data_IF_988115199044
#
_entry.id   IF_988115199044
#
_cell.length_a   1.000
_cell.length_b   1.000
_cell.length_c   1.000
_cell.angle_alpha   90.00
_cell.angle_beta   90.00
_cell.angle_gamma   90.00
#
_symmetry.space_group_name_H-M   'P 1'
#
loop_
_entity.id
_entity.type
_entity.pdbx_description
1 polymer ?
#
# COMPACT_ATOMS: atom_id res chain seq x y z
N UNK A 1 -3.40 -6.05 -38.23
CA UNK A 1 -3.63 -5.12 -36.97
C UNK A 1 -4.51 -6.35 -35.67
N UNK A 2 -3.60 -6.90 -35.78
CA UNK A 2 -4.11 -8.10 -34.67
C UNK A 2 -5.49 -7.46 -33.24
N UNK A 3 -6.52 -7.52 -33.43
CA UNK A 3 -7.25 -7.15 -32.52
C UNK A 3 -7.08 -7.79 -31.51
N UNK A 4 -6.48 -7.23 -30.00
CA UNK A 4 -6.43 -7.63 -28.58
C UNK A 4 -7.21 -7.78 -28.11
N UNK A 5 -7.99 -8.86 -28.39
CA UNK A 5 -9.81 -9.47 -27.36
C UNK A 5 -8.97 -9.41 -26.26
N UNK A 6 -9.67 -7.91 -25.42
CA UNK A 6 -9.97 -8.25 -24.33
C UNK A 6 -10.39 -9.03 -23.19
N UNK A 7 -9.30 -10.03 -22.50
CA UNK A 7 -10.28 -10.80 -21.20
C UNK A 7 -11.96 -10.59 -21.07
N UNK A 8 -12.33 -9.21 -20.87
CA UNK A 8 -13.61 -8.60 -20.47
C UNK A 8 -14.25 -8.43 -21.93
N UNK A 9 -13.76 -8.85 -23.48
CA UNK A 9 -14.79 -8.99 -24.07
C UNK A 9 -15.59 -10.38 -24.96
N UNK A 10 -14.36 -11.37 -23.60
CA UNK A 10 -15.03 -12.67 -24.03
C UNK A 10 -15.83 -13.09 -22.85
N UNK A 11 -16.31 -12.59 -21.50
CA UNK A 11 -16.60 -12.77 -20.58
C UNK A 11 -17.25 -11.46 -20.38
N UNK A 12 -18.61 -11.07 -20.05
CA UNK A 12 -19.45 -9.64 -19.18
C UNK A 12 -19.05 -9.84 -17.89
N UNK A 13 -18.76 -11.42 -17.29
CA UNK A 13 -18.69 -11.16 -15.98
C UNK A 13 -17.38 -11.04 -15.49
N UNK A 14 -16.48 -10.92 -16.10
CA UNK A 14 -15.09 -10.42 -16.31
C UNK A 14 -14.87 -8.82 -15.62
N UNK A 15 -15.94 -7.94 -16.34
CA UNK A 15 -15.50 -6.58 -15.60
C UNK A 15 -15.34 -6.30 -14.47
N UNK A 16 -16.51 -7.54 -13.91
CA UNK A 16 -16.81 -7.27 -12.48
C UNK A 16 -16.13 -7.87 -11.35
N UNK A 17 -15.66 -9.07 -12.25
CA UNK A 17 -14.67 -9.86 -11.11
C UNK A 17 -13.44 -9.54 -10.76
N UNK A 18 -12.53 -9.31 -12.04
CA UNK A 18 -10.69 -8.62 -12.30
C UNK A 18 -11.11 -7.74 -11.29
N UNK A 19 -11.90 -6.06 -11.25
CA UNK A 19 -12.00 -5.52 -10.47
C UNK A 19 -12.18 -5.53 -8.98
N UNK A 20 -12.94 -6.60 -8.62
CA UNK A 20 -12.75 -6.97 -7.34
C UNK A 20 -11.97 -8.16 -6.73
N UNK A 21 -11.54 -8.82 -7.47
CA UNK A 21 -9.99 -9.52 -7.50
C UNK A 21 -8.66 -8.40 -6.88
N UNK A 22 -8.84 -6.98 -7.38
CA UNK A 22 -7.67 -6.11 -7.39
C UNK A 22 -7.88 -5.44 -6.07
N UNK A 23 -9.52 -5.25 -5.89
CA UNK A 23 -10.07 -4.62 -4.43
C UNK A 23 -9.92 -5.25 -3.35
N UNK A 24 -9.70 -6.38 -3.51
CA UNK A 24 -9.50 -7.92 -2.08
C UNK A 24 -8.07 -7.19 -1.56
N UNK A 25 -7.45 -7.65 -2.80
CA UNK A 25 -5.92 -7.25 -2.68
C UNK A 25 -5.64 -5.30 -1.59
N UNK A 26 -6.32 -4.76 -2.31
CA UNK A 26 -6.57 -3.31 -1.65
C UNK A 26 -6.95 -2.68 -0.40
N UNK A 27 -8.02 -3.97 -0.31
CA UNK A 27 -8.81 -4.03 1.23
C UNK A 27 -7.94 -4.69 2.16
N UNK A 28 -7.46 -5.70 1.61
CA UNK A 28 -6.28 -6.31 2.49
C UNK A 28 -5.09 -5.26 3.56
N UNK A 29 -4.68 -4.65 2.52
CA UNK A 29 -3.99 -3.74 2.92
C UNK A 29 -3.85 -2.15 3.53
N UNK A 30 -5.19 -1.79 3.39
CA UNK A 30 -5.87 -0.35 3.92
C UNK A 30 -6.26 -1.35 5.43
N UNK A 31 -7.30 -2.13 5.49
CA UNK A 31 -7.59 -3.30 6.53
C UNK A 31 -6.47 -3.45 7.55
N UNK A 32 -5.33 -4.01 7.01
CA UNK A 32 -4.25 -4.27 7.83
C UNK A 32 -3.45 -3.25 8.83
N UNK A 33 -3.14 -2.05 7.84
CA UNK A 33 -3.09 -0.78 8.58
C UNK A 33 -3.79 0.28 9.26
N UNK A 34 -5.25 -0.48 9.04
CA UNK A 34 -5.94 0.56 10.00
C UNK A 34 -6.13 -0.11 11.68
N UNK A 35 -6.45 -1.32 11.27
CA UNK A 35 -6.73 -2.58 12.36
C UNK A 35 -5.85 -2.25 13.27
N UNK A 36 -4.13 -2.22 12.78
CA UNK A 36 -3.46 -2.56 13.63
C UNK A 36 -2.68 -1.21 14.77
N UNK A 37 -3.07 0.28 13.90
CA UNK A 37 -3.10 1.20 14.66
C UNK A 37 -3.86 1.34 15.90
N UNK A 38 -5.02 0.44 15.86
CA UNK A 38 -5.98 0.71 16.74
C UNK A 38 -5.75 -0.29 18.48
N UNK A 39 -4.74 -1.62 17.32
CA UNK A 39 -4.35 -2.38 18.64
C UNK A 39 -2.98 -2.73 18.94
N UNK A 40 -1.86 -1.41 18.61
CA UNK A 40 -0.94 -1.06 19.17
C UNK A 40 -0.68 -1.31 20.73
N UNK A 41 -1.71 -0.69 21.37
CA UNK A 41 -1.77 -0.50 23.22
C UNK A 41 -2.00 -1.70 23.52
N UNK A 42 -2.50 -2.87 22.82
CA UNK A 42 -2.87 -4.42 23.61
C UNK A 42 -1.87 -5.43 23.49
N UNK A 43 -0.94 -5.01 21.85
CA UNK A 43 0.33 -5.89 21.65
C UNK A 43 1.17 -5.42 22.04
N UNK A 44 1.33 -4.26 22.64
CA UNK A 44 2.39 -3.71 23.40
C UNK A 44 2.28 -4.35 24.72
N UNK A 45 1.28 -4.70 25.62
CA UNK A 45 1.07 -4.93 26.57
C UNK A 45 1.54 -6.52 26.65
N UNK A 46 0.74 -7.11 25.68
CA UNK A 46 0.86 -8.26 25.59
C UNK A 46 2.63 -8.82 25.07
N UNK A 47 3.21 -8.19 24.55
CA UNK A 47 4.53 -8.60 24.40
C UNK A 47 5.57 -7.72 25.01
N UNK A 48 5.15 -6.95 25.94
CA UNK A 48 5.85 -6.38 27.76
C UNK A 48 6.76 -5.50 26.87
N UNK A 49 6.42 -4.65 26.29
CA UNK A 49 6.66 -3.10 25.35
C UNK A 49 6.26 -2.14 25.45
N UNK A 50 7.10 -0.92 25.01
CA UNK A 50 5.99 -0.14 24.70
C UNK A 50 5.41 0.60 23.94
N UNK A 51 4.32 1.18 23.56
CA UNK A 51 3.71 1.55 21.87
C UNK A 51 4.68 2.37 21.05
N UNK A 52 5.48 3.28 21.67
CA UNK A 52 6.68 3.98 20.71
C UNK A 52 7.34 2.87 19.77
N UNK A 53 7.96 1.64 20.87
CA UNK A 53 8.18 0.74 20.21
C UNK A 53 7.74 -0.23 19.01
N UNK A 54 6.34 -0.27 19.51
CA UNK A 54 5.55 -1.39 18.80
C UNK A 54 5.27 -0.58 17.56
N UNK A 55 5.76 0.69 17.34
CA UNK A 55 5.16 2.06 16.36
C UNK A 55 6.30 1.37 15.12
N UNK A 56 7.55 0.72 15.48
CA UNK A 56 8.29 0.42 14.31
C UNK A 56 7.77 -1.05 13.43
N UNK A 57 6.89 -1.30 14.32
CA UNK A 57 5.87 -2.46 13.60
C UNK A 57 5.03 -2.35 11.66
N UNK A 58 4.65 -0.80 11.95
CA UNK A 58 3.99 0.30 11.32
C UNK A 58 5.07 0.56 10.14
N UNK A 59 6.73 0.90 10.74
CA UNK A 59 7.40 1.70 10.10
C UNK A 59 8.25 0.51 8.96
N UNK A 60 8.50 -0.41 9.73
CA UNK A 60 9.28 -1.64 9.16
C UNK A 60 7.99 -1.95 7.99
N UNK A 61 6.81 -2.42 7.82
CA UNK A 61 6.14 -2.50 7.10
C UNK A 61 6.05 -1.51 5.68
N UNK A 62 5.85 -0.34 6.18
CA UNK A 62 5.83 0.79 5.26
C UNK A 62 7.48 1.47 4.43
N UNK A 63 8.53 1.34 5.02
CA UNK A 63 9.61 0.75 4.06
C UNK A 63 10.24 -0.35 3.58
N UNK A 64 9.09 -1.08 3.66
CA UNK A 64 9.45 -2.71 3.12
C UNK A 64 8.65 -2.81 2.00
N UNK A 65 7.51 -1.36 1.78
CA UNK A 65 7.02 -1.29 0.75
C UNK A 65 7.73 -0.41 0.05
N UNK A 66 7.90 0.57 0.34
CA UNK A 66 8.84 1.60 -0.32
C UNK A 66 10.50 1.12 -1.02
N UNK A 67 10.52 0.31 -0.11
CA UNK A 67 11.93 -0.09 -0.83
C UNK A 67 11.63 -1.31 -2.00
N UNK A 68 10.30 -1.88 -2.03
CA UNK A 68 9.91 -3.21 -3.27
C UNK A 68 8.85 -2.90 -3.99
N UNK A 69 8.42 -1.56 -4.04
CA UNK A 69 7.59 -1.14 -5.04
C UNK A 69 7.70 -0.92 -6.52
N UNK A 70 9.42 -0.57 -6.43
CA UNK A 70 9.81 -0.67 -8.07
C UNK A 70 9.77 -1.39 -8.66
N UNK A 71 10.39 -2.29 -8.09
CA UNK A 71 10.45 -3.54 -8.88
C UNK A 71 9.20 -4.40 -9.15
N UNK A 72 8.13 -4.18 -8.56
CA UNK A 72 6.45 -4.96 -8.42
C UNK A 72 6.68 -5.19 -10.42
N UNK A 73 6.89 -3.89 -10.75
CA UNK A 73 6.86 -3.77 -12.56
C UNK A 73 7.67 -4.91 -13.17
N UNK A 74 9.11 -5.12 -12.92
CA UNK A 74 9.54 -5.92 -13.74
C UNK A 74 9.26 -7.49 -13.17
N UNK A 75 9.08 -7.96 -12.29
CA UNK A 75 8.53 -8.80 -11.78
C UNK A 75 7.33 -9.36 -12.66
N UNK A 76 6.20 -8.60 -12.20
CA UNK A 76 4.95 -9.13 -13.28
C UNK A 76 5.32 -9.07 -14.73
N UNK A 77 6.18 -8.22 -15.39
CA UNK A 77 6.12 -8.48 -16.66
C UNK A 77 7.42 -9.88 -17.17
N UNK A 78 8.36 -10.20 -16.21
CA UNK A 78 8.98 -11.27 -16.50
C UNK A 78 8.50 -12.69 -16.42
N UNK A 79 8.16 -12.55 -14.97
CA UNK A 79 6.61 -13.86 -13.99
C UNK A 79 6.08 -14.01 -14.83
N UNK A 80 5.04 -13.25 -15.44
CA UNK A 80 3.79 -12.84 -15.42
C UNK A 80 2.73 -12.01 -14.36
N UNK A 81 2.09 -11.15 -14.55
CA UNK A 81 1.26 -10.33 -13.66
C UNK A 81 0.45 -11.35 -12.80
N UNK A 82 -0.41 -12.53 -13.11
CA UNK A 82 -1.06 -13.37 -12.55
C UNK A 82 -0.39 -14.13 -11.60
N UNK A 83 0.93 -14.94 -11.72
CA UNK A 83 2.02 -15.75 -10.78
C UNK A 83 2.44 -14.50 -9.83
N UNK A 84 2.66 -13.25 -10.27
CA UNK A 84 3.26 -12.39 -9.20
C UNK A 84 2.23 -11.49 -8.41
N UNK A 85 0.73 -11.64 -8.89
CA UNK A 85 -0.19 -11.26 -7.89
C UNK A 85 -0.36 -12.18 -6.82
N UNK A 86 -0.65 -13.33 -7.69
CA UNK A 86 -0.97 -14.31 -6.49
C UNK A 86 -0.02 -14.94 -5.77
N UNK A 87 1.57 -14.90 -5.62
CA UNK A 87 2.28 -14.92 -5.11
C UNK A 87 2.67 -13.78 -4.02
N UNK A 88 2.36 -12.30 -4.69
CA UNK A 88 2.23 -11.41 -3.48
C UNK A 88 1.02 -11.50 -2.30
N UNK A 89 0.15 -11.64 -2.55
CA UNK A 89 -1.16 -12.52 -2.44
C UNK A 89 -1.21 -13.38 -0.91
N UNK A 90 -0.03 -14.58 -1.36
CA UNK A 90 0.51 -15.31 -0.74
C UNK A 90 1.27 -15.00 0.26
N UNK A 91 2.69 -14.27 -0.07
CA UNK A 91 3.12 -13.95 0.75
C UNK A 91 2.83 -13.07 1.92
N UNK A 92 1.98 -12.17 1.06
CA UNK A 92 1.39 -11.39 2.42
C UNK A 92 -0.03 -11.71 3.51
N UNK A 93 -0.61 -13.13 2.96
CA UNK A 93 -1.08 -13.45 3.97
C UNK A 93 -0.55 -14.96 4.84
N UNK A 94 0.97 -15.26 4.06
CA UNK A 94 1.78 -16.01 5.05
C UNK A 94 1.89 -14.78 5.89
N UNK A 95 2.68 -14.02 5.59
CA UNK A 95 3.11 -12.76 6.67
C UNK A 95 2.49 -12.25 7.73
N UNK A 96 0.78 -12.50 7.53
CA UNK A 96 -0.13 -11.86 8.34
C UNK A 96 -0.45 -13.08 9.00
N UNK A 97 -0.11 -14.23 8.54
CA UNK A 97 -0.54 -15.34 9.83
C UNK A 97 0.99 -15.61 11.08
N UNK A 98 2.08 -15.50 10.46
CA UNK A 98 3.38 -14.87 10.97
C UNK A 98 3.34 -14.36 12.37
N UNK A 99 2.80 -13.19 11.92
CA UNK A 99 2.36 -11.79 13.26
C UNK A 99 1.78 -12.33 13.98
N UNK A 100 0.55 -13.31 13.75
CA UNK A 100 -0.42 -13.63 14.46
C UNK A 100 0.09 -14.62 15.88
N UNK A 101 0.98 -15.42 14.77
CA UNK A 101 1.68 -16.09 16.14
C UNK A 101 2.76 -15.73 16.46
N UNK A 102 3.44 -14.51 16.75
CA UNK A 102 4.66 -13.45 16.78
C UNK A 102 4.79 -13.41 18.62
N UNK A 103 5.95 -14.02 18.57
CA UNK A 103 5.89 -14.17 20.32
C UNK A 103 6.60 -13.16 20.97
N UNK A 104 7.44 -12.21 19.94
CA UNK A 104 8.31 -11.29 20.72
C UNK A 104 8.77 -10.21 19.34
N UNK A 105 8.61 -8.91 19.80
CA UNK A 105 8.85 -7.75 19.25
C UNK A 105 9.39 -7.87 17.67
N UNK A 106 10.65 -8.14 18.08
CA UNK A 106 11.52 -8.81 16.96
C UNK A 106 10.97 -9.51 15.66
N UNK A 107 10.47 -10.80 16.17
CA UNK A 107 9.48 -11.53 15.48
C UNK A 107 8.33 -10.99 14.66
N UNK A 108 7.88 -9.66 15.28
CA UNK A 108 6.43 -9.42 14.94
C UNK A 108 7.29 -8.45 13.84
N UNK A 109 8.34 -7.79 13.63
CA UNK A 109 9.52 -6.72 13.58
C UNK A 109 9.63 -7.83 12.13
N UNK A 110 10.23 -8.96 11.81
CA UNK A 110 10.54 -9.47 10.50
C UNK A 110 9.56 -10.23 9.98
N UNK A 111 8.20 -10.42 10.73
CA UNK A 111 7.14 -11.03 9.60
C UNK A 111 6.43 -9.81 8.96
N UNK A 112 6.09 -8.61 9.80
CA UNK A 112 5.79 -7.21 9.40
C UNK A 112 6.66 -6.77 7.69
N UNK A 113 7.98 -7.30 8.04
CA UNK A 113 8.80 -6.73 7.07
C UNK A 113 8.25 -8.20 5.74
N UNK A 114 7.75 -9.37 5.92
CA UNK A 114 8.08 -9.99 4.87
C UNK A 114 6.24 -10.29 4.60
N UNK A 115 5.64 -9.51 5.12
CA UNK A 115 4.30 -8.92 4.82
C UNK A 115 4.17 -7.82 4.16
N UNK A 116 5.14 -6.93 4.61
CA UNK A 116 5.45 -5.46 3.06
C UNK A 116 6.29 -5.68 1.81
N UNK A 117 6.85 -6.86 1.73
CA UNK A 117 6.67 -7.70 0.58
C UNK A 117 6.06 -8.46 -0.16
N UNK A 118 5.43 -9.16 0.44
CA UNK A 118 3.53 -8.98 -0.65
C UNK A 118 3.12 -7.86 -0.74
N UNK A 119 2.98 -6.69 0.22
CA UNK A 119 2.03 -5.72 -0.03
C UNK A 119 3.04 -4.68 -0.91
N UNK A 120 4.23 -4.74 -1.12
CA UNK A 120 4.78 -3.90 -2.20
C UNK A 120 3.96 -4.29 -3.54
N UNK A 121 4.04 -5.53 -3.91
CA UNK A 121 3.45 -6.09 -5.10
C UNK A 121 1.95 -6.04 -5.26
N UNK A 122 1.17 -6.57 -3.93
CA UNK A 122 -0.27 -6.13 -4.43
C UNK A 122 -0.98 -5.21 -5.17
N UNK A 123 -0.33 -3.82 -4.90
CA UNK A 123 -1.46 -2.54 -5.49
C UNK A 123 -0.79 -2.80 -6.82
N UNK A 124 0.70 -2.43 -7.21
CA UNK A 124 0.93 -2.30 -8.43
C UNK A 124 0.51 -2.95 -9.57
N UNK A 125 0.93 -4.53 -9.25
CA UNK A 125 0.66 -5.31 -10.16
C UNK A 125 -0.91 -5.51 -10.34
N UNK A 126 -1.62 -5.58 -9.36
CA UNK A 126 -3.31 -5.70 -9.37
C UNK A 126 -3.94 -4.04 -10.13
N UNK A 127 -3.51 -2.97 -10.01
CA UNK A 127 -3.22 -2.06 -11.50
C UNK A 127 -2.61 -2.33 -12.89
N UNK A 128 -1.53 -3.29 -12.73
CA UNK A 128 -0.65 -3.42 -14.30
C UNK A 128 -2.44 -4.70 -14.78
N UNK A 129 -2.60 -5.97 -14.29
CA UNK A 129 -3.99 -6.34 -14.43
C UNK A 129 -4.96 -5.62 -14.83
N UNK A 130 -5.51 -4.54 -14.05
CA UNK A 130 -6.42 -3.86 -14.62
C UNK A 130 -5.99 -3.13 -15.93
N UNK A 131 -5.12 -2.67 -16.00
CA UNK A 131 -4.70 -1.88 -17.32
C UNK A 131 -4.60 -2.72 -18.75
N UNK A 132 -4.18 -4.40 -18.25
CA UNK A 132 -3.90 -5.55 -19.62
C UNK A 132 -5.22 -5.57 -19.80
N UNK A 133 -6.35 -5.92 -18.59
CA UNK A 133 -7.28 -6.49 -18.87
C UNK A 133 -8.75 -5.84 -19.06
N UNK A 134 -8.60 -4.94 -19.33
CA UNK A 134 -9.79 -3.46 -19.76
C UNK A 134 -9.37 -2.56 -20.98
N UNK A 135 -10.31 -2.65 -21.92
CA UNK A 135 -10.24 -1.31 -22.94
C UNK A 135 -10.03 -0.09 -22.31
N UNK A 136 -9.47 1.15 -23.01
CA UNK A 136 -9.25 2.56 -22.00
C UNK A 136 -10.49 2.62 -21.60
N UNK A 137 -11.96 2.68 -22.79
CA UNK A 137 -13.51 3.39 -22.14
C UNK A 137 -14.07 2.86 -20.97
N UNK A 138 -13.62 1.25 -20.45
CA UNK A 138 -14.23 0.87 -19.11
C UNK A 138 -12.55 1.06 -18.16
N UNK A 139 -11.71 0.97 -18.44
CA UNK A 139 -10.42 1.12 -17.29
C UNK A 139 -10.96 2.28 -15.98
N UNK A 140 -11.32 3.54 -16.66
CA UNK A 140 -11.96 4.36 -15.54
C UNK A 140 -13.10 3.85 -14.14
N UNK A 141 -14.04 2.86 -15.07
CA UNK A 141 -15.09 2.39 -14.34
C UNK A 141 -14.34 1.24 -13.02
N UNK A 142 -12.99 0.91 -14.15
CA UNK A 142 -12.96 -0.42 -13.24
C UNK A 142 -12.06 0.20 -11.71
N UNK A 143 -11.03 1.09 -12.48
CA UNK A 143 -10.27 1.66 -11.06
C UNK A 143 -11.07 2.29 -10.10
N UNK A 144 -12.36 2.99 -10.44
CA UNK A 144 -13.19 3.53 -9.33
C UNK A 144 -13.29 1.96 -8.74
N UNK A 145 -13.91 0.90 -9.02
CA UNK A 145 -14.75 -0.09 -8.46
C UNK A 145 -13.06 -0.64 -7.35
N UNK A 146 -12.04 -0.88 -7.74
CA UNK A 146 -10.80 -1.39 -6.83
C UNK A 146 -10.37 -0.36 -6.22
N UNK A 147 -11.07 1.17 -6.04
CA UNK A 147 -10.56 1.87 -4.89
C UNK A 147 -11.74 1.97 -4.25
N UNK A 148 -12.96 1.11 -4.44
CA UNK A 148 -13.95 0.92 -3.40
C UNK A 148 -13.78 0.63 -2.28
N UNK A 149 -12.98 -0.45 -1.87
CA UNK A 149 -12.99 -1.27 -0.17
C UNK A 149 -11.72 -0.72 -0.05
N UNK A 150 -10.99 0.43 -0.73
CA UNK A 150 -10.00 0.93 0.37
C UNK A 150 -10.73 2.18 0.85
N UNK A 151 -11.78 2.94 0.55
CA UNK A 151 -12.45 3.42 2.11
C UNK A 151 -13.41 2.44 2.94
N UNK A 152 -13.82 1.34 2.68
CA UNK A 152 -14.38 0.33 3.22
C UNK A 152 -13.59 0.13 4.58
N UNK A 153 -11.89 0.19 4.39
CA UNK A 153 -11.06 -0.54 5.14
C UNK A 153 -10.78 0.69 6.19
N UNK A 154 -10.34 1.96 5.92
CA UNK A 154 -10.45 2.68 7.51
C UNK A 154 -10.85 3.07 7.87
N UNK A 155 -13.03 2.86 7.50
CA UNK A 155 -13.96 2.99 8.46
C UNK A 155 -14.25 1.88 9.04
N UNK A 156 -14.04 0.47 8.61
CA UNK A 156 -13.82 -0.54 9.18
C UNK A 156 -12.98 -1.06 10.57
N UNK A 157 -11.89 -1.22 9.89
CA UNK A 157 -10.86 -1.44 10.50
C UNK A 157 -10.67 -0.71 12.32
N UNK A 158 -10.86 0.58 12.27
CA UNK A 158 -10.83 0.66 13.76
C UNK A 158 -11.94 -0.12 14.88
N UNK A 159 -12.87 -0.48 14.00
CA UNK A 159 -14.18 -1.52 14.82
C UNK A 159 -13.60 -2.79 15.13
N UNK A 160 -13.13 -3.19 14.08
CA UNK A 160 -12.89 -4.47 14.01
C UNK A 160 -11.68 -4.49 15.03
N UNK A 161 -10.75 -3.97 14.48
CA UNK A 161 -9.52 -3.65 15.43
C UNK A 161 -10.22 -4.10 17.16
N UNK A 162 -10.59 -2.90 17.58
CA UNK A 162 -11.03 -2.49 18.62
C UNK A 162 -11.96 -3.76 19.47
N UNK A 163 -12.99 -4.13 18.73
CA UNK A 163 -13.66 -5.80 19.19
C UNK A 163 -13.27 -6.73 19.22
N UNK A 164 -12.22 -6.93 18.20
CA UNK A 164 -11.28 -8.14 18.11
C UNK A 164 -9.90 -8.28 18.99
N UNK A 165 -9.56 -6.82 19.81
CA UNK A 165 -8.67 -6.98 20.58
C UNK A 165 -9.15 -6.75 21.61
N UNK A 166 -10.79 -6.36 21.96
CA UNK A 166 -11.46 -5.89 23.64
C UNK A 166 -11.74 -7.57 23.96
N UNK A 167 -12.55 -8.84 22.69
CA UNK A 167 -13.50 -9.88 23.20
C UNK A 167 -12.74 -11.16 22.61
N UNK A 168 -11.76 -10.65 21.90
CA UNK A 168 -10.83 -11.97 21.48
C UNK A 168 -9.64 -12.24 21.71
N UNK A 169 -8.29 -11.68 21.03
CA UNK A 169 -6.85 -11.40 20.86
C UNK A 169 -6.70 -10.58 20.02
N UNK A 170 -5.91 -9.50 20.76
CA UNK A 170 -5.01 -9.11 19.14
C UNK A 170 -4.20 -10.25 18.37
N UNK A 171 -4.14 -11.01 18.23
CA UNK A 171 -3.78 -12.28 17.15
C UNK A 171 -4.61 -12.24 16.14
N UNK A 172 -6.02 -11.70 16.19
CA UNK A 172 -6.89 -11.99 15.50
C UNK A 172 -6.67 -10.71 14.41
N UNK A 173 -6.65 -9.88 14.83
CA UNK A 173 -6.17 -8.76 13.63
C UNK A 173 -5.28 -9.43 12.22
N UNK A 174 -3.94 -10.04 12.72
CA UNK A 174 -3.84 -10.82 11.43
C UNK A 174 -4.69 -11.92 10.92
N UNK A 175 -5.07 -12.42 11.20
CA UNK A 175 -6.00 -13.92 11.04
C UNK A 175 -7.01 -13.14 10.27
N UNK A 176 -7.48 -12.25 10.21
CA UNK A 176 -8.89 -11.74 9.42
C UNK A 176 -8.10 -11.09 7.87
N UNK A 177 -7.44 -11.30 7.32
CA UNK A 177 -6.48 -11.33 6.62
C UNK A 177 -6.19 -12.47 5.53
N UNK A 178 -6.45 -13.88 6.08
CA UNK A 178 -6.84 -15.35 5.77
C UNK A 178 -7.64 -15.10 4.76
N UNK A 179 -8.62 -15.44 5.32
CA UNK A 179 -9.78 -15.87 4.13
C UNK A 179 -9.96 -14.49 2.77
N UNK A 180 -9.80 -13.46 3.20
CA UNK A 180 -9.57 -12.74 2.00
C UNK A 180 -8.36 -13.12 1.09
N UNK A 181 -6.78 -13.45 1.66
CA UNK A 181 -5.69 -14.05 1.13
C UNK A 181 -6.34 -15.14 0.37
N UNK A 182 -7.19 -15.82 0.56
CA UNK A 182 -6.87 -17.18 0.15
C UNK A 182 -8.01 -17.44 -0.96
N UNK A 183 -9.10 -16.49 -0.97
CA UNK A 183 -10.42 -16.28 -1.52
C UNK A 183 -9.55 -15.29 -3.05
N UNK A 184 -8.55 -14.58 -2.77
CA UNK A 184 -7.87 -13.68 -3.52
C UNK A 184 -7.07 -14.34 -4.74
N UNK A 185 -6.17 -15.23 -4.02
CA UNK A 185 -4.83 -16.45 -4.23
C UNK A 185 -6.05 -17.09 -5.56
N UNK A 186 -7.26 -17.77 -5.20
CA UNK A 186 -7.84 -18.69 -5.54
C UNK A 186 -8.25 -18.02 -6.74
N UNK A 187 -8.91 -16.93 -6.60
CA UNK A 187 -9.50 -16.08 -7.78
C UNK A 187 -8.88 -15.30 -8.73
N UNK A 188 -7.39 -14.81 -8.05
CA UNK A 188 -6.30 -14.16 -9.17
C UNK A 188 -6.19 -15.39 -9.98
N UNK A 189 -5.84 -16.88 -9.61
CA UNK A 189 -5.76 -18.07 -10.58
C UNK A 189 -6.60 -18.48 -11.74
N UNK A 190 -7.71 -18.14 -11.03
CA UNK A 190 -8.87 -18.68 -11.62
C UNK A 190 -9.66 -18.12 -12.71
N UNK A 191 -9.43 -16.24 -12.72
CA UNK A 191 -10.16 -15.44 -13.84
C UNK A 191 -9.26 -14.23 -14.18
N UNK A 192 -7.41 -14.44 -13.49
CA UNK A 192 -6.86 -13.82 -14.60
C UNK A 192 -6.19 -13.88 -15.56
N UNK A 193 -6.13 -13.72 -16.74
CA UNK A 193 -5.01 -14.23 -17.70
C UNK A 193 -3.62 -13.88 -17.74
N UNK A 194 -2.76 -15.09 -17.51
CA UNK A 194 -1.17 -14.59 -17.92
C UNK A 194 -0.48 -13.73 -19.06
N UNK A 195 -0.43 -12.48 -18.19
CA UNK A 195 0.11 -11.64 -18.91
C UNK A 195 1.82 -11.64 -18.98
N UNK A 196 2.74 -11.66 -19.93
CA UNK A 196 4.04 -11.97 -20.09
C UNK A 196 4.33 -10.75 -20.73
N UNK A 197 5.56 -10.07 -20.36
CA UNK A 197 6.05 -8.81 -20.82
C UNK A 197 6.53 -9.15 -22.78
N UNK A 198 6.55 -8.32 -23.39
CA UNK A 198 6.95 -8.47 -24.68
C UNK A 198 8.33 -8.68 -24.91
N UNK A 199 9.22 -8.46 -24.01
CA UNK A 199 11.13 -8.53 -24.28
C UNK A 199 11.13 -8.76 -22.57
N UNK A 200 11.79 -9.45 -22.11
CA UNK A 200 12.24 -9.57 -20.65
C UNK A 200 13.74 -8.96 -20.75
N UNK A 201 13.45 -7.73 -20.06
CA UNK A 201 14.76 -6.55 -20.14
C UNK A 201 15.65 -7.17 -19.00
N UNK A 202 17.09 -7.17 -18.75
CA UNK A 202 17.49 -7.46 -17.83
C UNK A 202 17.10 -6.68 -16.14
N UNK A 203 17.23 -7.40 -15.12
CA UNK A 203 17.18 -6.04 -14.08
C UNK A 203 18.73 -5.26 -13.43
N UNK A 204 17.71 -4.33 -13.06
CA UNK A 204 18.67 -3.47 -12.69
C UNK A 204 18.44 -3.53 -11.23
N UNK A 205 19.84 -3.67 -10.76
CA UNK A 205 20.25 -4.30 -9.27
C UNK A 205 20.30 -2.94 -8.90
N UNK A 206 21.50 -2.08 -9.44
CA UNK A 206 22.06 -1.33 -8.94
C UNK A 206 21.27 0.34 -8.60
N UNK A 207 20.18 0.46 -9.92
CA UNK A 207 19.03 1.12 -9.52
C UNK A 207 18.29 1.17 -8.33
N UNK A 208 17.76 -0.33 -8.21
CA UNK A 208 17.35 -0.78 -7.57
C UNK A 208 17.56 -0.42 -6.41
N UNK A 209 18.42 -1.02 -6.19
CA UNK A 209 19.45 -0.45 -4.33
C UNK A 209 19.95 1.19 -4.14
N UNK A 210 19.58 1.63 -5.16
CA UNK A 210 19.67 2.94 -5.13
C UNK A 210 18.26 3.84 -5.00
N UNK A 211 17.56 3.48 -5.57
CA UNK A 211 15.96 4.17 -5.36
C UNK A 211 15.37 3.49 -4.28
N UNK A 212 15.54 2.12 -3.84
CA UNK A 212 15.11 1.26 -2.96
C UNK A 212 15.60 2.39 -1.39
N UNK A 213 16.85 2.35 -1.48
CA UNK A 213 17.49 2.98 -0.21
C UNK A 213 17.68 3.99 -0.36
N UNK A 214 17.47 5.03 -1.36
CA UNK A 214 16.99 6.23 -1.20
C UNK A 214 15.23 6.52 -0.78
N UNK A 215 14.42 6.05 -1.15
CA UNK A 215 12.87 5.68 -0.59
C UNK A 215 12.95 5.89 0.79
N UNK A 216 13.49 4.29 1.18
CA UNK A 216 13.57 4.29 2.78
C UNK A 216 14.38 5.02 3.62
N UNK A 217 15.47 6.03 3.42
CA UNK A 217 16.39 6.67 3.99
C UNK A 217 14.95 8.12 3.68
N UNK A 218 14.59 8.57 2.96
CA UNK A 218 13.33 9.03 3.04
C UNK A 218 12.30 9.25 3.61
N UNK A 219 11.93 8.37 3.83
CA UNK A 219 10.42 7.73 4.68
C UNK A 219 10.84 7.92 6.44
N UNK A 220 12.62 7.22 6.48
CA UNK A 220 12.67 7.44 7.84
C UNK A 220 13.15 8.64 8.53
N UNK A 221 13.58 9.32 7.61
CA UNK A 221 14.30 10.66 7.86
C UNK A 221 12.90 11.55 8.42
N UNK A 222 12.19 11.27 7.30
CA UNK A 222 10.48 12.19 7.42
C UNK A 222 10.08 11.64 8.86
N UNK A 223 9.81 10.24 9.07
CA UNK A 223 9.17 9.77 10.19
C UNK A 223 10.16 10.27 11.48
N UNK A 224 11.46 10.42 11.61
CA UNK A 224 11.76 10.91 12.17
C UNK A 224 12.01 12.36 12.81
N UNK A 225 11.36 13.17 11.95
CA UNK A 225 10.64 14.86 11.94
C UNK A 225 9.93 14.67 12.86
N UNK A 226 8.76 13.69 13.04
CA UNK A 226 7.94 14.06 13.63
C UNK A 226 7.68 13.27 15.05
N UNK A 227 8.60 12.08 14.89
CA UNK A 227 8.86 11.65 16.37
C UNK A 227 10.48 11.15 16.21
N UNK A 228 11.14 12.11 16.71
CA UNK A 228 12.54 11.55 17.01
C UNK A 228 13.00 10.60 18.21
N UNK A 229 13.54 9.45 16.93
CA UNK A 229 13.92 7.81 17.75
C UNK A 229 15.76 8.25 17.59
N UNK A 230 16.40 9.40 16.63
CA UNK A 230 17.52 9.51 16.55
C UNK A 230 17.92 10.95 16.44
N UNK A 231 19.29 11.51 16.76
CA UNK A 231 19.50 12.73 17.11
C UNK A 231 18.76 13.60 15.68
N UNK A 232 19.00 14.91 16.41
CA UNK A 232 18.67 15.97 14.77
C UNK A 232 19.54 16.01 14.34
N UNK A 233 20.79 16.13 14.34
CA UNK A 233 22.03 15.78 13.27
C UNK A 233 22.02 14.33 12.88
N UNK A 234 21.60 13.30 13.18
CA UNK A 234 21.41 11.84 12.38
C UNK A 234 20.31 12.23 11.59
N UNK A 235 19.30 12.50 11.74
CA UNK A 235 18.30 12.88 11.01
C UNK A 235 18.59 13.76 9.81
N UNK A 236 19.43 14.58 10.05
CA UNK A 236 19.67 15.56 8.69
C UNK A 236 20.66 14.63 7.87
N UNK A 237 21.68 14.19 9.00
CA UNK A 237 22.60 13.33 7.60
C UNK A 237 21.43 12.37 7.18
N UNK A 238 20.55 11.55 7.38
CA UNK A 238 20.27 10.88 6.82
C UNK A 238 19.42 11.12 5.60
N UNK A 239 18.58 12.00 6.14
CA UNK A 239 17.76 12.77 4.46
C UNK A 239 18.36 13.61 3.85
N UNK A 240 19.81 14.10 3.93
CA UNK A 240 21.21 14.59 3.23
C UNK A 240 21.80 13.58 2.24
N UNK A 241 21.43 12.26 3.24
CA UNK A 241 22.33 10.77 2.23
C UNK A 241 21.15 10.05 1.14
N UNK A 242 19.53 10.45 1.96
CA UNK A 242 18.66 10.18 0.61
C UNK A 242 18.41 11.01 -0.02
N UNK A 243 18.46 12.74 -0.61
CA UNK A 243 18.43 13.16 -1.52
C UNK A 243 20.00 12.67 -2.47
N UNK A 244 20.77 12.95 -1.78
CA UNK A 244 21.93 12.40 -2.54
C UNK A 244 22.34 11.16 -2.86
N UNK A 245 21.43 10.05 -2.87
CA UNK A 245 21.04 8.86 -3.46
C UNK A 245 19.67 8.84 -4.61
N UNK A 246 18.96 9.40 -4.46
CA UNK A 246 18.10 9.48 -5.51
C UNK A 246 18.31 10.73 -6.32
N UNK A 247 19.08 11.64 -6.29
CA UNK A 247 20.04 12.72 -6.97
C UNK A 247 21.08 11.56 -8.04
N UNK A 248 21.91 10.69 -7.43
CA UNK A 248 22.44 10.11 -8.09
C UNK A 248 21.91 8.84 -9.28
N UNK A 249 20.95 8.56 -8.62
CA UNK A 249 20.02 7.65 -9.21
C UNK A 249 19.50 8.15 -10.51
N UNK A 250 18.76 9.30 -10.32
CA UNK A 250 18.42 10.55 -11.50
C UNK A 250 19.32 10.39 -12.28
N UNK A 251 20.52 10.61 -12.10
CA UNK A 251 22.20 10.49 -13.28
C UNK A 251 22.23 9.21 -13.70
N UNK A 252 22.33 8.07 -12.97
CA UNK A 252 22.30 6.72 -12.70
C UNK A 252 20.66 5.94 -14.22
N UNK A 253 19.92 6.58 -14.09
CA UNK A 253 18.65 6.40 -14.78
C UNK A 253 18.65 6.84 -16.03
N UNK A 254 19.41 8.12 -16.22
CA UNK A 254 19.71 8.92 -17.70
C UNK A 254 20.36 7.23 -18.43
N UNK A 255 21.09 7.01 -18.04
CA UNK A 255 22.31 6.78 -19.05
C UNK A 255 22.66 4.92 -19.26
N UNK A 256 21.43 4.03 -18.95
CA UNK A 256 21.02 2.74 -18.55
C UNK A 256 19.88 2.88 -19.47
N UNK A 257 19.70 1.73 -20.05
CA UNK A 257 18.87 1.15 -21.18
C UNK A 257 17.59 0.85 -20.33
N UNK A 258 17.36 0.50 -19.46
CA UNK A 258 16.02 -0.43 -18.57
C UNK A 258 16.15 0.22 -17.25
N UNK A 259 16.45 1.08 -17.03
CA UNK A 259 16.45 1.45 -15.41
C UNK A 259 14.96 0.84 -14.50
N UNK A 260 14.98 0.73 -13.87
CA UNK A 260 14.42 0.51 -12.51
C UNK A 260 13.01 1.04 -12.40
N UNK A 261 13.02 2.49 -12.64
CA UNK A 261 12.27 3.36 -13.07
C UNK A 261 12.50 4.63 -13.93
N UNK A 262 11.65 4.25 -15.14
CA UNK A 262 11.31 5.40 -16.15
C UNK A 262 11.51 6.64 -16.08
N UNK A 263 12.59 7.35 -15.56
CA UNK A 263 12.12 8.63 -15.56
C UNK A 263 12.32 9.78 -16.77
N UNK A 264 12.06 8.94 -18.09
CA UNK A 264 11.66 9.76 -19.25
C UNK A 264 10.25 9.94 -19.48
N UNK A 265 9.69 9.31 -18.76
CA UNK A 265 8.06 9.63 -18.43
C UNK A 265 7.68 10.93 -17.77
N UNK A 266 8.69 11.30 -17.17
CA UNK A 266 8.65 13.01 -16.87
C UNK A 266 8.68 13.96 -17.62
N UNK A 267 8.75 13.45 -19.06
CA UNK A 267 9.22 14.63 -20.26
C UNK A 267 7.84 14.74 -20.47
N UNK A 268 6.75 13.58 -20.44
CA UNK A 268 5.20 13.98 -20.66
C UNK A 268 4.57 14.96 -19.97
N UNK A 269 4.25 16.07 -19.92
CA UNK A 269 3.42 16.72 -18.80
C UNK A 269 2.11 16.52 -18.61
N UNK A 270 1.28 15.39 -18.92
CA UNK A 270 0.39 15.26 -18.55
C UNK A 270 0.61 14.32 -17.16
N UNK A 271 2.06 13.56 -17.35
CA UNK A 271 2.66 12.51 -16.08
C UNK A 271 3.20 12.87 -15.55
N UNK A 272 4.22 14.29 -14.82
CA UNK A 272 4.73 15.47 -14.50
C UNK A 272 3.44 15.80 -13.62
N UNK A 273 2.31 16.62 -14.26
CA UNK A 273 1.41 17.01 -13.31
C UNK A 273 0.45 15.89 -12.60
N UNK A 274 0.01 15.11 -13.35
CA UNK A 274 -0.66 13.94 -12.71
C UNK A 274 0.42 13.10 -11.55
N UNK A 275 1.49 12.97 -11.53
CA UNK A 275 2.26 12.87 -10.72
C UNK A 275 2.00 13.41 -9.17
N UNK A 276 2.71 14.80 -10.08
CA UNK A 276 2.77 15.94 -8.79
C UNK A 276 0.79 16.26 -7.90
N UNK A 277 0.50 16.52 -8.85
CA UNK A 277 -1.01 17.26 -8.45
C UNK A 277 -1.38 15.71 -7.65
N UNK A 278 -1.57 14.53 -8.10
CA UNK A 278 -2.01 13.43 -7.47
C UNK A 278 -1.40 13.29 -6.47
N UNK A 279 0.16 13.47 -6.11
CA UNK A 279 0.96 13.40 -5.02
C UNK A 279 0.46 14.18 -3.88
N UNK A 280 0.55 15.31 -4.27
CA UNK A 280 0.34 16.62 -3.29
C UNK A 280 -1.68 16.18 -2.63
N UNK A 281 -2.52 15.89 -3.85
CA UNK A 281 -3.66 15.51 -3.21
C UNK A 281 -3.93 14.57 -2.41
N UNK A 282 -2.76 13.46 -2.37
CA UNK A 282 -2.43 12.36 -1.52
C UNK A 282 -2.25 12.81 -0.20
N UNK A 283 -1.29 13.86 0.15
CA UNK A 283 -0.49 14.10 1.08
C UNK A 283 -1.61 14.36 2.23
N UNK A 284 -2.62 15.86 1.36
CA UNK A 284 -3.93 16.40 1.91
C UNK A 284 -4.86 15.38 2.06
N UNK A 285 -5.25 14.37 1.46
CA UNK A 285 -6.27 13.73 1.99
C UNK A 285 -5.55 12.77 2.96
N UNK A 286 -4.54 11.99 3.29
CA UNK A 286 -4.17 11.04 3.71
C UNK A 286 -3.66 11.89 5.47
N UNK A 287 -3.56 13.37 5.31
CA UNK A 287 -3.45 14.37 6.44
C UNK A 287 -4.80 14.63 7.00
N UNK A 288 -5.75 14.65 6.37
CA UNK A 288 -6.87 15.55 6.96
C UNK A 288 -7.36 14.58 8.11
N UNK A 289 -7.30 12.80 8.14
CA UNK A 289 -7.97 11.92 8.92
C UNK A 289 -7.45 12.28 10.20
N UNK A 290 -5.82 12.77 10.37
CA UNK A 290 -5.26 12.66 11.81
C UNK A 290 -5.50 14.28 12.40
N UNK A 291 -4.68 14.62 10.87
CA UNK A 291 -4.91 16.76 11.71
C UNK A 291 -6.20 17.25 11.97
N UNK A 292 -7.63 16.70 11.99
CA UNK A 292 -8.51 17.35 11.82
C UNK A 292 -9.29 16.40 12.92
N UNK A 293 -9.19 15.76 13.67
CA UNK A 293 -9.35 15.48 15.08
C UNK A 293 -8.62 16.10 15.95
N UNK A 294 -7.19 16.01 15.62
CA UNK A 294 -5.97 16.53 16.55
C UNK A 294 -6.54 18.15 17.04
N UNK A 295 -6.70 18.59 15.81
CA UNK A 295 -6.93 20.31 15.95
C UNK A 295 -8.47 20.81 17.01
N UNK A 296 -9.32 19.61 16.57
CA UNK A 296 -10.64 20.21 17.02
C UNK A 296 -10.35 19.59 18.90
N UNK A 297 -9.66 18.50 19.24
CA UNK A 297 -9.20 17.96 20.54
C UNK A 297 -8.58 18.97 21.28
N UNK A 298 -7.52 19.18 20.87
CA UNK A 298 -6.10 19.63 21.27
C UNK A 298 -6.27 21.84 20.93
N UNK A 299 -6.37 21.93 19.92
CA UNK A 299 -6.55 22.91 19.16
C UNK A 299 -8.18 23.94 20.24
N UNK A 300 -9.00 23.09 19.53
CA UNK A 300 -10.27 23.75 20.11
C UNK A 300 -11.08 22.95 21.60
N UNK A 301 -10.09 21.91 21.98
CA UNK A 301 -10.80 21.42 23.14
C UNK A 301 -12.22 20.75 23.19
N UNK A 302 -12.47 20.68 22.08
CA UNK A 302 -13.67 19.87 21.65
C UNK A 302 -13.54 18.18 22.25
N UNK A 303 -14.67 17.65 22.72
CA UNK A 303 -14.63 16.59 23.61
C UNK A 303 -14.42 15.57 22.70
N UNK A 304 -13.82 14.35 22.43
CA UNK A 304 -13.77 13.08 21.54
C UNK A 304 -14.92 12.52 20.53
N UNK A 305 -16.32 12.75 21.46
CA UNK A 305 -17.32 11.96 20.69
C UNK A 305 -17.63 13.29 19.73
N UNK A 306 -17.60 15.11 19.92
CA UNK A 306 -18.24 15.97 19.16
C UNK A 306 -16.94 15.95 17.97
N UNK A 307 -15.71 15.64 18.24
CA UNK A 307 -14.57 15.53 16.95
C UNK A 307 -14.56 14.15 16.35
N UNK A 308 -15.03 13.46 17.22
CA UNK A 308 -15.15 12.23 16.02
C UNK A 308 -16.73 12.31 15.15
N UNK A 309 -17.53 12.60 15.54
CA UNK A 309 -19.10 12.88 14.90
C UNK A 309 -18.64 13.83 13.71
N UNK A 310 -17.95 15.01 14.15
CA UNK A 310 -17.95 16.00 13.11
C UNK A 310 -17.09 15.53 11.97
N UNK A 311 -15.81 14.40 12.47
CA UNK A 311 -15.28 13.87 10.81
C UNK A 311 -15.86 12.65 10.50
N UNK A 312 -16.84 12.20 11.04
CA UNK A 312 -17.59 10.92 10.58
C UNK A 312 -18.68 11.66 9.57
N UNK A 313 -19.07 12.67 9.89
CA UNK A 313 -19.73 13.66 8.76
C UNK A 313 -19.18 14.13 7.75
N UNK A 314 -18.12 14.31 7.63
CA UNK A 314 -16.90 14.73 6.81
C UNK A 314 -16.86 13.51 5.87
N UNK A 315 -16.63 12.42 6.38
CA UNK A 315 -16.19 11.55 5.61
C UNK A 315 -17.59 10.79 4.79
N UNK A 316 -18.63 10.76 5.71
CA UNK A 316 -20.07 10.34 4.98
C UNK A 316 -20.62 10.91 3.76
N UNK A 317 -20.28 12.20 3.89
CA UNK A 317 -20.61 13.15 3.36
C UNK A 317 -19.98 13.10 1.94
N UNK A 318 -18.26 12.96 2.01
CA UNK A 318 -18.00 12.40 0.76
C UNK A 318 -18.15 10.80 0.16
N UNK A 319 -18.55 9.89 0.86
CA UNK A 319 -19.13 8.68 0.36
C UNK A 319 -21.04 9.15 -0.39
N UNK A 320 -21.36 10.06 0.00
CA UNK A 320 -22.48 10.41 -0.62
C UNK A 320 -22.64 10.91 -1.78
N UNK A 321 -21.66 12.05 -1.92
CA UNK A 321 -21.02 12.46 -3.14
C UNK A 321 -20.22 11.75 -4.36
N UNK A 322 -20.50 10.34 -4.02
CA UNK A 322 -19.36 9.44 -5.24
C UNK A 322 -20.87 8.46 -6.20
N UNK A 323 -21.91 8.02 -6.30
CA UNK A 323 -23.06 8.04 -6.65
C UNK A 323 -23.36 9.51 -7.93
N UNK A 324 -23.01 10.00 -7.50
CA UNK A 324 -23.58 11.51 -8.13
C UNK A 324 -22.30 11.47 -9.23
N UNK A 325 -21.09 11.61 -8.66
CA UNK A 325 -20.01 11.49 -9.54
C UNK A 325 -19.67 10.33 -10.86
N UNK A 326 -20.21 9.16 -10.34
CA UNK A 326 -19.77 7.96 -11.12
C UNK A 326 -21.45 7.76 -12.48
#
# INVERSE_FOLDING_TARGET
MEQHLFATDRDPRLKLIIPAIVAIAFLMEQLDSTILTTAIPAIAQSLDTTPVRLNLAITTYILTLAVFIPVSGWFADRFGARKIFALALFTFTLGSVLCGVADSVGMLLAMRALQGLGGAMMTPVGRLILLRSFPRSGLITAMTYMTLPAIVGPVIGPLLGGLLTTYASWRWIFYVNVPFGLIGIFAALRFVDDFHGEEAQPFDFAGFLMVGAGAALLQFGLENIGRPIISPLATMLVLAASVLLLFAFSRYARRVAAPAVDLTLFRFRSFWIGTLAGGLCRIGLNGAPFLLPLMLQVGFGMSPVTSGSLTFVGSFGALLMRPLLS
#
